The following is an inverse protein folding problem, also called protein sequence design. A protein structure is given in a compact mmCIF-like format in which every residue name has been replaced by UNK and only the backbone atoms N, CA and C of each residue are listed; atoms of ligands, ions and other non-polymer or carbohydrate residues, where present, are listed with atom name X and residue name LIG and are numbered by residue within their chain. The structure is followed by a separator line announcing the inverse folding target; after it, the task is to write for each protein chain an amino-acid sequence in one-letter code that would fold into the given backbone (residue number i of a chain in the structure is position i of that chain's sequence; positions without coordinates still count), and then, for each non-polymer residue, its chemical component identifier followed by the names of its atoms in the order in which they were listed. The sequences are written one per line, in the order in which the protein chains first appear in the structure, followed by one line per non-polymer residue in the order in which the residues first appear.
data_IF_599357540774
#
_entry.id   IF_599357540774
#
_cell.length_a   1.000
_cell.length_b   1.000
_cell.length_c   1.000
_cell.angle_alpha   90.00
_cell.angle_beta   90.00
_cell.angle_gamma   90.00
#
_symmetry.space_group_name_H-M   'P 1'
#
loop_
_entity.id
_entity.type
_entity.pdbx_description
1 polymer ?
#
# COMPACT_ATOMS: atom_id res chain seq x y z
N UNK A 1 -2.63 -6.45 -17.23
CA UNK A 1 -1.38 -7.07 -17.10
C UNK A 1 -1.68 -8.57 -17.84
N UNK A 2 -2.35 -8.94 -18.34
CA UNK A 2 -2.30 -10.54 -19.24
C UNK A 2 -1.70 -10.06 -20.55
N UNK A 3 -2.97 -8.73 -21.42
CA UNK A 3 -2.56 -8.16 -22.54
C UNK A 3 -0.65 -7.33 -23.09
N UNK A 4 -0.10 -7.37 -21.54
CA UNK A 4 1.19 -6.45 -21.65
C UNK A 4 2.41 -7.86 -21.78
N UNK A 5 2.83 -7.49 -22.98
CA UNK A 5 4.43 -8.23 -23.32
C UNK A 5 6.04 -7.80 -22.79
N UNK A 6 5.76 -6.29 -21.75
CA UNK A 6 6.80 -6.14 -21.58
C UNK A 6 7.11 -6.45 -20.34
N UNK A 7 8.59 -7.16 -20.32
CA UNK A 7 9.36 -7.51 -19.06
C UNK A 7 9.06 -6.86 -17.93
N UNK A 8 9.04 -5.52 -17.38
CA UNK A 8 8.11 -4.89 -16.50
C UNK A 8 6.86 -4.53 -16.58
N UNK A 9 6.25 -4.27 -15.83
CA UNK A 9 4.52 -3.74 -15.14
C UNK A 9 4.73 -2.47 -14.24
N UNK A 10 4.34 -1.40 -15.17
CA UNK A 10 3.84 -0.37 -13.85
C UNK A 10 2.49 0.38 -13.96
N UNK A 11 2.12 0.42 -13.13
CA UNK A 11 0.51 1.43 -13.05
C UNK A 11 0.93 2.53 -13.04
N UNK A 12 -0.07 3.86 -13.88
CA UNK A 12 0.32 5.02 -13.80
C UNK A 12 -1.51 5.60 -14.02
N UNK A 13 -1.58 5.97 -12.39
CA UNK A 13 -3.00 6.92 -12.85
C UNK A 13 -3.09 7.98 -14.35
N UNK A 14 -4.54 8.12 -14.38
CA UNK A 14 -4.67 8.79 -15.77
C UNK A 14 -4.14 10.90 -15.54
N UNK A 15 -4.66 10.94 -14.19
CA UNK A 15 -4.49 12.11 -13.57
C UNK A 15 -2.78 12.28 -13.20
N UNK A 16 -1.39 11.11 -13.30
CA UNK A 16 -0.75 11.64 -13.11
C UNK A 16 0.68 11.34 -14.00
N UNK A 17 1.82 11.48 -13.99
CA UNK A 17 3.07 11.16 -14.98
C UNK A 17 4.32 10.81 -14.53
N UNK A 18 5.07 10.28 -15.15
CA UNK A 18 6.22 10.12 -15.07
C UNK A 18 7.32 11.36 -15.31
N UNK A 19 8.16 11.63 -14.71
CA UNK A 19 9.62 12.24 -15.35
C UNK A 19 10.29 12.26 -16.29
N UNK A 20 10.18 12.57 -17.44
CA UNK A 20 11.21 12.00 -18.49
C UNK A 20 12.17 11.52 -18.03
N UNK A 21 13.09 12.86 -17.60
CA UNK A 21 14.64 12.60 -17.63
C UNK A 21 15.15 11.23 -16.82
N UNK A 22 14.40 11.37 -15.39
CA UNK A 22 14.26 9.89 -14.31
C UNK A 22 14.18 8.83 -15.35
N UNK A 23 12.65 8.74 -15.85
CA UNK A 23 12.36 7.67 -16.56
C UNK A 23 13.57 6.74 -17.98
N UNK A 24 14.43 8.12 -17.96
CA UNK A 24 15.19 7.82 -19.04
C UNK A 24 16.58 7.19 -18.38
N UNK A 25 17.22 7.74 -17.39
CA UNK A 25 18.07 7.04 -15.95
C UNK A 25 17.34 5.41 -16.04
N UNK A 26 16.24 5.42 -15.65
CA UNK A 26 15.91 4.53 -15.13
C UNK A 26 15.42 3.19 -15.89
N UNK A 27 15.04 3.47 -17.57
CA UNK A 27 15.63 2.84 -18.57
C UNK A 27 16.64 2.18 -19.00
N UNK A 28 17.69 3.22 -18.44
CA UNK A 28 19.47 3.02 -18.97
C UNK A 28 19.72 1.98 -17.62
N UNK A 29 19.37 1.91 -16.76
CA UNK A 29 19.50 1.38 -15.78
C UNK A 29 19.04 -0.01 -16.16
N UNK A 30 17.98 -0.58 -16.15
CA UNK A 30 17.07 -1.76 -16.87
C UNK A 30 18.09 -2.43 -17.60
N UNK A 31 18.21 -1.74 -19.01
CA UNK A 31 19.15 -1.99 -20.02
C UNK A 31 20.43 -2.46 -19.37
N UNK A 32 20.93 -2.36 -18.79
CA UNK A 32 22.41 -2.47 -18.58
C UNK A 32 22.44 -3.54 -17.39
N UNK A 33 21.08 -3.68 -16.70
CA UNK A 33 21.22 -4.71 -16.33
C UNK A 33 20.31 -6.53 -16.96
N UNK A 34 20.05 -6.13 -18.02
CA UNK A 34 19.21 -6.78 -18.89
C UNK A 34 20.21 -7.75 -19.49
N UNK A 35 21.63 -6.36 -20.37
CA UNK A 35 22.69 -7.00 -20.47
C UNK A 35 23.41 -8.05 -20.06
N UNK A 36 23.63 -7.68 -18.58
CA UNK A 36 24.32 -8.33 -17.34
C UNK A 36 23.31 -9.46 -16.74
N UNK A 37 22.54 -9.98 -17.08
CA UNK A 37 21.95 -11.02 -16.84
C UNK A 37 21.27 -10.75 -15.30
N UNK A 38 21.34 -9.80 -14.66
CA UNK A 38 20.86 -9.10 -13.46
C UNK A 38 19.36 -8.20 -12.93
N UNK A 39 18.84 -8.77 -13.92
CA UNK A 39 17.32 -8.51 -13.64
C UNK A 39 16.88 -8.54 -12.09
N UNK A 40 15.85 -7.89 -11.78
CA UNK A 40 15.27 -8.10 -10.65
C UNK A 40 13.68 -8.38 -10.25
N UNK A 41 13.17 -9.00 -9.17
CA UNK A 41 12.11 -9.03 -9.42
C UNK A 41 11.23 -8.19 -9.15
N UNK A 42 11.31 -6.79 -8.61
CA UNK A 42 10.80 -5.40 -8.31
C UNK A 42 12.01 -4.52 -8.31
N UNK A 43 11.86 -3.12 -8.75
CA UNK A 43 12.19 -2.16 -8.73
C UNK A 43 11.44 -1.14 -7.55
N UNK A 44 11.94 -0.47 -6.97
CA UNK A 44 11.37 0.34 -5.98
C UNK A 44 12.16 1.73 -6.81
N UNK A 45 10.81 2.81 -6.62
CA UNK A 45 11.45 4.43 -6.81
C UNK A 45 11.01 5.36 -5.94
N UNK A 46 11.19 6.49 -6.08
CA UNK A 46 10.73 7.55 -5.34
C UNK A 46 9.43 8.14 -5.76
N UNK A 47 8.72 8.62 -4.91
CA UNK A 47 7.39 9.65 -5.81
C UNK A 47 7.14 10.90 -5.29
N UNK A 48 6.73 11.85 -5.93
CA UNK A 48 6.55 13.10 -5.44
C UNK A 48 5.11 13.12 -4.95
N UNK A 49 4.45 13.90 -4.05
CA UNK A 49 3.16 14.03 -4.01
C UNK A 49 3.28 15.57 -4.43
N UNK A 50 2.86 15.82 -5.74
CA UNK A 50 2.71 17.41 -6.40
C UNK A 50 1.37 17.35 -6.06
N UNK A 51 1.18 18.98 -5.11
CA UNK A 51 0.49 20.05 -4.51
C UNK A 51 -0.06 20.90 -5.64
N UNK A 52 -0.87 20.91 -6.20
CA UNK A 52 -1.21 22.05 -7.28
C UNK A 52 -1.44 23.23 -6.60
N UNK A 53 -1.66 23.22 -4.95
CA UNK A 53 -2.46 24.12 -4.68
C UNK A 53 -0.79 25.08 -3.96
N UNK A 54 -0.24 24.95 -3.90
CA UNK A 54 1.01 25.56 -2.74
C UNK A 54 2.48 25.34 -3.36
N UNK A 55 2.77 24.87 -4.53
CA UNK A 55 3.88 23.91 -5.07
C UNK A 55 5.11 23.34 -3.97
N UNK A 56 4.49 22.82 -2.73
CA UNK A 56 4.78 22.33 -2.08
C UNK A 56 4.89 20.87 -1.97
N UNK A 57 5.97 20.46 -2.96
CA UNK A 57 6.30 18.65 -3.67
C UNK A 57 6.75 18.61 -2.20
N UNK A 58 6.11 17.04 -1.73
CA UNK A 58 7.03 16.01 -0.85
C UNK A 58 7.34 14.96 -1.53
N UNK A 59 8.54 14.90 -1.61
CA UNK A 59 9.05 13.35 -2.11
C UNK A 59 8.63 12.32 -1.16
N UNK A 60 8.51 10.70 -1.44
CA UNK A 60 8.84 9.58 -0.88
C UNK A 60 9.67 8.79 -1.01
N UNK A 61 10.45 8.68 -0.01
CA UNK A 61 12.32 8.35 -0.60
C UNK A 61 12.11 7.09 0.55
N UNK A 62 12.74 6.27 0.25
CA UNK A 62 13.30 4.93 0.55
C UNK A 62 14.84 4.53 0.81
N UNK A 63 15.94 5.75 0.95
CA UNK A 63 17.45 6.11 1.13
C UNK A 63 17.66 5.23 2.48
N UNK A 64 16.93 5.65 3.51
CA UNK A 64 17.40 4.70 4.60
C UNK A 64 16.95 3.79 5.11
N UNK A 65 16.09 3.13 3.54
CA UNK A 65 15.49 1.73 4.55
C UNK A 65 15.68 1.21 3.29
N UNK A 66 16.51 1.23 2.47
CA UNK A 66 16.78 0.34 1.06
C UNK A 66 17.68 0.60 0.56
N UNK A 67 19.01 -0.43 0.71
CA UNK A 67 20.35 -0.37 0.22
C UNK A 67 20.16 0.40 -1.36
N UNK A 68 20.51 1.84 -1.97
CA UNK A 68 20.51 2.30 -3.27
C UNK A 68 21.37 2.02 -4.39
N UNK A 69 20.57 1.40 -5.38
CA UNK A 69 21.70 0.89 -6.54
C UNK A 69 21.86 -0.94 -6.62
N UNK A 70 21.39 -1.37 -5.21
CA UNK A 70 22.37 -2.57 -4.87
C UNK A 70 21.45 -3.57 -5.23
N UNK A 71 20.90 -4.90 -5.72
CA UNK A 71 20.42 -5.73 -5.37
C UNK A 71 20.34 -6.41 -4.19
N UNK A 72 18.90 -6.30 -3.65
CA UNK A 72 19.02 -7.15 -2.24
C UNK A 72 17.75 -7.82 -1.82
N UNK A 73 17.91 -8.82 -0.78
CA UNK A 73 17.08 -9.21 -0.77
C UNK A 73 16.06 -8.92 0.41
N UNK A 74 14.59 -9.10 0.91
CA UNK A 74 13.95 -8.69 2.04
C UNK A 74 14.79 -8.71 3.62
N UNK A 75 15.77 -9.60 3.78
CA UNK A 75 16.18 -9.39 5.26
C UNK A 75 17.35 -7.86 5.22
N UNK A 76 17.93 -7.17 4.04
CA UNK A 76 18.52 -6.10 3.84
C UNK A 76 17.37 -5.19 3.96
N UNK A 77 16.31 -5.05 3.74
CA UNK A 77 15.38 -4.09 3.99
C UNK A 77 15.15 -3.74 5.53
N UNK A 78 15.28 -2.55 5.79
CA UNK A 78 15.17 -1.88 6.74
C UNK A 78 13.22 -1.71 7.33
N UNK A 79 13.23 -1.86 8.54
CA UNK A 79 11.73 -1.54 8.92
C UNK A 79 10.94 -0.20 8.18
N UNK A 80 10.30 -0.63 7.22
CA UNK A 80 8.83 0.12 6.82
C UNK A 80 8.26 0.25 7.50
N UNK A 81 7.79 1.43 7.65
CA UNK A 81 6.82 1.27 9.09
C UNK A 81 5.76 2.04 8.15
N UNK A 82 4.70 3.48 8.55
CA UNK A 82 3.17 3.52 8.40
C UNK A 82 3.42 4.67 6.89
N UNK A 83 4.75 5.73 7.51
CA UNK A 83 5.43 6.82 6.85
C UNK A 83 6.03 5.98 5.38
N UNK A 84 6.71 4.99 5.12
CA UNK A 84 6.99 4.72 4.12
C UNK A 84 6.66 3.82 3.98
N UNK A 85 5.14 3.22 3.38
CA UNK A 85 4.79 1.88 3.25
C UNK A 85 4.97 2.45 1.23
N UNK A 86 5.29 1.21 1.03
CA UNK A 86 5.51 1.28 -0.90
C UNK A 86 3.81 0.75 -1.22
N UNK A 87 4.02 2.06 -2.00
CA UNK A 87 2.44 2.39 -2.96
C UNK A 87 2.89 1.88 -4.11
N UNK A 88 1.72 1.58 -4.92
CA UNK A 88 1.52 0.95 -6.52
C UNK A 88 2.27 2.11 -6.98
N UNK A 89 2.40 3.93 -6.59
CA UNK A 89 3.40 4.76 -7.48
C UNK A 89 4.70 4.37 -7.49
N UNK A 90 5.45 3.96 -6.46
CA UNK A 90 7.06 3.54 -6.70
C UNK A 90 7.32 2.18 -7.16
N UNK A 91 6.47 1.37 -7.52
CA UNK A 91 7.12 -0.27 -7.81
C UNK A 91 6.77 -0.05 -9.57
N UNK A 92 7.75 -1.50 -9.42
CA UNK A 92 7.75 -2.11 -10.79
C UNK A 92 7.86 -3.29 -10.80
N UNK A 93 6.84 -3.65 -11.03
CA UNK A 93 7.07 -5.46 -10.62
C UNK A 93 7.40 -6.02 -12.19
N UNK A 94 8.37 -7.05 -12.38
CA UNK A 94 8.72 -8.15 -13.04
C UNK A 94 7.31 -8.79 -13.65
N UNK A 95 6.68 -8.51 -14.64
CA UNK A 95 5.70 -8.99 -15.46
C UNK A 95 4.95 -10.19 -14.78
N UNK A 96 6.22 -11.06 -14.70
CA UNK A 96 6.27 -12.77 -14.32
C UNK A 96 5.63 -12.98 -12.78
N UNK A 97 6.20 -11.80 -12.11
CA UNK A 97 5.89 -12.13 -10.62
C UNK A 97 4.29 -11.51 -10.08
N UNK A 98 4.02 -10.58 -11.35
CA UNK A 98 2.30 -10.38 -11.10
C UNK A 98 1.45 -11.54 -11.88
N UNK A 99 1.87 -12.08 -12.99
CA UNK A 99 1.06 -13.22 -12.93
C UNK A 99 1.19 -14.64 -12.03
N UNK A 100 2.52 -14.83 -11.45
CA UNK A 100 2.59 -15.75 -10.40
C UNK A 100 2.01 -15.48 -9.39
N UNK A 101 1.65 -14.01 -8.81
CA UNK A 101 0.85 -14.15 -7.75
C UNK A 101 -0.92 -13.85 -8.27
N UNK A 102 -1.31 -14.14 -8.91
CA UNK A 102 -2.33 -14.49 -9.62
C UNK A 102 -3.49 -13.06 -9.36
N UNK A 103 -2.70 -12.15 -8.92
CA UNK A 103 -3.07 -10.68 -8.36
C UNK A 103 -4.35 -10.26 -9.74
N UNK A 104 -5.74 -10.10 -9.03
CA UNK A 104 -6.80 -9.55 -10.00
C UNK A 104 -7.12 -8.41 -9.00
N UNK A 105 -7.11 -6.87 -9.74
CA UNK A 105 -7.88 -5.48 -9.01
C UNK A 105 -9.31 -5.72 -9.55
N UNK A 106 -10.48 -5.64 -8.70
CA UNK A 106 -11.34 -5.63 -8.78
C UNK A 106 -11.71 -4.27 -9.49
N UNK A 107 -12.47 -4.27 -10.70
CA UNK A 107 -13.11 -3.44 -11.60
C UNK A 107 -14.22 -2.49 -10.52
N UNK A 108 -14.02 -0.99 -11.41
CA UNK A 108 -14.69 0.12 -10.32
C UNK A 108 -14.72 0.13 -8.75
N UNK A 109 -13.44 -0.07 -8.48
CA UNK A 109 -13.34 0.13 -6.93
C UNK A 109 -12.12 1.24 -6.83
N UNK A 110 -11.69 1.66 -5.90
CA UNK A 110 -10.87 2.87 -5.42
C UNK A 110 -10.48 1.87 -4.09
N UNK A 111 -8.82 2.20 -4.16
CA UNK A 111 -7.82 1.78 -2.93
C UNK A 111 -7.58 0.47 -3.72
N UNK A 112 -7.44 -0.22 -4.92
CA UNK A 112 -7.08 -1.41 -5.24
C UNK A 112 -5.59 -1.55 -5.58
N UNK A 113 -5.07 -0.20 -5.38
CA UNK A 113 -3.40 0.51 -5.47
C UNK A 113 -2.82 -0.56 -3.92
N UNK A 114 -3.44 -0.34 -2.65
CA UNK A 114 -3.32 -1.54 -1.58
C UNK A 114 -3.11 -3.11 -1.74
N UNK A 115 -3.37 -3.85 -2.87
CA UNK A 115 -3.84 -5.22 -2.99
C UNK A 115 -2.54 -5.41 -4.37
N UNK A 116 -2.37 -4.48 -5.19
CA UNK A 116 -1.51 -4.43 -6.49
C UNK A 116 -0.15 -4.31 -5.90
N UNK A 117 0.07 -3.61 -4.52
CA UNK A 117 1.35 -3.59 -3.90
C UNK A 117 1.53 -4.58 -3.06
N UNK A 118 0.76 -5.36 -2.26
CA UNK A 118 0.80 -6.29 -1.47
C UNK A 118 0.74 -7.38 -1.39
N UNK A 119 -0.05 -8.21 -3.00
CA UNK A 119 -0.50 -9.22 -2.89
C UNK A 119 0.68 -10.21 -3.54
N UNK A 120 1.43 -9.30 -4.68
CA UNK A 120 2.49 -9.97 -5.19
C UNK A 120 3.90 -10.36 -4.16
N UNK A 121 3.69 -9.47 -3.17
CA UNK A 121 5.05 -9.22 -2.67
C UNK A 121 5.80 -10.88 -2.43
N UNK A 122 4.99 -11.89 -1.98
CA UNK A 122 5.88 -13.09 -1.44
C UNK A 122 6.44 -14.04 -2.59
N UNK A 123 5.96 -13.15 -3.58
CA UNK A 123 7.09 -13.48 -4.91
C UNK A 123 8.40 -12.92 -5.47
N UNK A 124 8.55 -11.88 -4.58
CA UNK A 124 9.39 -11.05 -4.79
C UNK A 124 10.78 -11.49 -4.50
N UNK A 125 12.02 -11.91 -4.73
CA UNK A 125 12.96 -12.55 -4.19
C UNK A 125 13.70 -11.82 -4.18
N UNK A 126 14.18 -10.88 -5.28
CA UNK A 126 15.09 -10.26 -5.49
C UNK A 126 14.62 -8.38 -5.73
N UNK A 127 15.02 -7.56 -4.96
CA UNK A 127 14.49 -6.30 -5.22
C UNK A 127 15.36 -5.23 -5.61
N UNK A 128 15.70 -4.04 -6.02
CA UNK A 128 16.89 -3.14 -6.17
C UNK A 128 15.60 -1.45 -6.01
N UNK A 129 16.40 -0.37 -4.90
CA UNK A 129 15.85 0.96 -4.97
C UNK A 129 16.43 1.42 -6.04
N UNK A 130 16.42 2.06 -6.13
CA UNK A 130 16.66 3.62 -7.03
C UNK A 130 16.48 4.85 -6.61
N UNK A 131 17.25 5.89 -6.01
CA UNK A 131 16.68 6.86 -6.12
C UNK A 131 16.77 7.43 -6.68
N UNK A 132 15.18 7.81 -7.42
CA UNK A 132 14.98 8.23 -8.68
C UNK A 132 13.26 9.17 -8.39
N UNK A 133 13.16 10.44 -8.50
CA UNK A 133 12.18 11.16 -8.16
C UNK A 133 10.92 10.72 -9.37
N UNK A 134 10.67 9.62 -9.52
CA UNK A 134 10.07 9.63 -10.81
C UNK A 134 8.92 9.17 -11.35
N UNK A 135 7.65 9.09 -9.94
CA UNK A 135 6.54 9.36 -10.14
C UNK A 135 5.48 10.40 -9.70
N UNK A 136 5.02 11.26 -10.38
CA UNK A 136 4.28 12.39 -9.82
C UNK A 136 2.87 11.68 -9.77
N UNK A 137 2.52 12.53 -8.39
CA UNK A 137 1.24 11.78 -7.69
C UNK A 137 0.82 13.26 -7.76
N UNK A 138 -0.21 13.78 -8.08
CA UNK A 138 -1.09 15.15 -8.19
C UNK A 138 -2.23 14.62 -7.20
N UNK A 139 -2.03 15.44 -6.31
CA UNK A 139 -2.87 15.80 -5.52
C UNK A 139 -3.23 17.03 -5.51
N UNK A 140 -4.73 17.46 -5.50
CA UNK A 140 -5.63 19.12 -5.13
C UNK A 140 -6.85 18.84 -5.88
N UNK A 141 -7.34 17.88 -6.69
CA UNK A 141 -8.87 17.73 -7.21
C UNK A 141 -9.72 17.38 -6.17
N UNK A 142 -10.51 17.65 -6.15
CA UNK A 142 -11.67 17.62 -5.23
C UNK A 142 -12.58 16.28 -5.28
N UNK A 143 -12.26 15.80 -6.45
CA UNK A 143 -13.23 14.65 -6.92
C UNK A 143 -12.00 13.28 -6.38
N UNK A 144 -10.63 13.31 -6.24
CA UNK A 144 -9.24 12.81 -5.47
C UNK A 144 -10.23 11.60 -4.42
N UNK A 145 -9.80 10.85 -4.43
CA UNK A 145 -9.65 9.28 -3.33
C UNK A 145 -9.37 10.07 -1.85
N UNK A 146 -8.44 10.84 -2.11
CA UNK A 146 -7.89 11.72 -0.68
C UNK A 146 -8.56 12.50 -0.02
N UNK A 147 -9.45 12.75 -0.15
CA UNK A 147 -10.82 13.52 0.36
C UNK A 147 -11.26 13.28 1.13
N UNK A 148 -11.29 13.62 2.74
CA UNK A 148 -12.29 13.01 3.63
C UNK A 148 -13.48 12.51 3.35
N UNK A 149 -14.23 13.36 2.76
CA UNK A 149 -15.72 13.18 2.43
C UNK A 149 -15.92 12.32 1.16
N UNK A 150 -14.74 11.82 0.48
CA UNK A 150 -14.87 11.15 -0.67
C UNK A 150 -14.64 9.63 0.23
N UNK A 151 -13.52 9.18 1.15
CA UNK A 151 -13.18 8.19 2.41
C UNK A 151 -14.56 7.48 2.44
N UNK A 152 -15.52 8.47 3.58
CA UNK A 152 -16.70 8.18 3.80
C UNK A 152 -17.73 7.92 3.03
N UNK A 153 -17.93 8.26 1.96
CA UNK A 153 -18.56 7.70 0.90
C UNK A 153 -18.61 6.14 0.29
N UNK A 154 -17.07 5.60 0.11
CA UNK A 154 -16.21 4.83 -0.38
C UNK A 154 -16.30 3.62 0.88
N UNK A 155 -16.37 3.38 2.02
CA UNK A 155 -16.20 2.65 2.87
C UNK A 155 -16.30 1.24 2.73
N UNK A 156 -17.38 0.82 1.79
CA UNK A 156 -17.84 -0.55 1.31
C UNK A 156 -16.30 -1.06 0.58
N UNK A 157 -16.15 -0.07 -0.18
CA UNK A 157 -15.13 -0.86 -1.04
C UNK A 157 -13.63 -0.83 -0.45
N UNK A 158 -13.72 0.24 0.66
CA UNK A 158 -12.18 -0.06 1.99
C UNK A 158 -12.47 -1.56 2.16
N UNK A 159 -13.71 -2.05 2.69
CA UNK A 159 -13.72 -2.96 3.75
C UNK A 159 -13.59 -4.16 2.63
N UNK A 160 -13.88 -4.44 0.99
CA UNK A 160 -13.75 -5.04 0.23
C UNK A 160 -12.43 -4.90 0.03
N UNK A 161 -11.28 -4.37 -0.73
CA UNK A 161 -10.13 -4.27 -0.62
C UNK A 161 -9.28 -4.49 0.69
N UNK A 162 -9.75 -4.49 1.59
CA UNK A 162 -9.36 -5.29 3.19
C UNK A 162 -9.55 -6.60 3.41
N UNK A 163 -10.41 -7.04 2.85
CA UNK A 163 -10.86 -8.47 3.33
C UNK A 163 -10.19 -9.33 1.94
N UNK A 164 -9.90 -8.87 0.53
CA UNK A 164 -8.91 -9.34 -0.41
C UNK A 164 -7.31 -9.63 0.13
N UNK A 165 -6.59 -8.37 1.08
CA UNK A 165 -5.26 -8.55 1.58
C UNK A 165 -5.69 -9.52 2.35
N UNK A 166 -7.00 -9.56 3.64
CA UNK A 166 -6.82 -10.73 4.70
C UNK A 166 -6.58 -11.77 4.34
N UNK A 167 -7.58 -12.18 3.37
CA UNK A 167 -8.12 -13.34 2.50
C UNK A 167 -6.32 -14.09 1.82
N UNK A 168 -5.70 -12.79 0.79
CA UNK A 168 -4.93 -13.04 -0.04
C UNK A 168 -3.72 -14.29 0.69
N UNK A 169 -3.18 -13.84 1.81
CA UNK A 169 -2.27 -15.11 2.73
C UNK A 169 -2.68 -15.62 3.99
N UNK A 170 -2.41 -16.89 4.91
CA UNK A 170 -2.55 -17.15 5.92
C UNK A 170 -1.74 -16.36 7.29
N UNK A 171 -1.66 -16.69 8.17
CA UNK A 171 -0.84 -15.69 9.01
C UNK A 171 0.36 -16.62 9.41
N UNK A 172 0.52 -17.84 9.03
CA UNK A 172 1.41 -18.86 9.04
C UNK A 172 2.42 -19.10 7.99
N UNK A 173 1.42 -18.48 6.41
CA UNK A 173 2.18 -18.26 5.25
C UNK A 173 3.02 -17.23 5.80
N UNK A 174 2.82 -16.11 5.80
CA UNK A 174 3.21 -14.81 6.11
C UNK A 174 4.57 -15.19 7.03
N UNK A 175 4.67 -15.77 8.68
CA UNK A 175 5.34 -15.74 8.98
C UNK A 175 6.59 -16.72 8.55
N UNK A 176 6.07 -17.55 7.72
CA UNK A 176 7.56 -18.36 7.03
C UNK A 176 8.21 -17.48 5.84
N UNK A 177 7.85 -16.28 5.12
CA UNK A 177 8.16 -15.48 4.23
C UNK A 177 9.46 -15.21 5.13
N UNK A 178 10.84 -14.11 4.35
CA UNK A 178 11.69 -13.71 4.61
C UNK A 178 11.52 -12.91 5.86
N UNK A 179 12.51 -12.49 7.28
CA UNK A 179 11.87 -11.41 7.95
C UNK A 179 11.61 -10.52 7.93
N UNK A 180 12.08 -9.50 7.23
CA UNK A 180 12.05 -8.05 6.58
C UNK A 180 10.74 -8.21 5.81
N UNK A 181 10.20 -9.24 4.37
CA UNK A 181 8.93 -9.06 4.08
C UNK A 181 8.06 -9.63 5.21
N UNK A 182 7.79 -10.86 5.89
CA UNK A 182 6.66 -11.22 7.20
C UNK A 182 6.58 -9.48 7.94
N UNK A 183 7.45 -8.70 8.12
CA UNK A 183 7.24 -7.73 8.89
C UNK A 183 6.74 -6.72 8.54
N UNK A 184 7.33 -6.63 7.02
CA UNK A 184 6.90 -5.38 6.03
C UNK A 184 4.90 -5.99 5.59
N UNK A 185 5.19 -6.99 5.34
CA UNK A 185 3.61 -7.72 5.48
C UNK A 185 2.23 -7.34 6.74
N UNK A 186 2.96 -7.70 7.45
CA UNK A 186 2.59 -7.24 8.85
C UNK A 186 1.77 -5.93 9.29
N UNK A 187 2.55 -4.96 8.73
CA UNK A 187 3.16 -3.60 9.08
C UNK A 187 1.69 -3.27 7.92
N UNK A 188 1.62 -3.71 6.66
CA UNK A 188 0.82 -3.47 5.67
C UNK A 188 -0.55 -3.28 5.99
N UNK A 189 -1.00 -4.94 6.49
CA UNK A 189 -2.44 -5.18 6.17
C UNK A 189 -2.63 -4.38 8.01
N UNK A 190 -1.74 -4.04 8.82
CA UNK A 190 -2.53 -3.29 10.13
C UNK A 190 -2.75 -1.77 9.94
N UNK A 191 -1.48 -1.31 8.98
CA UNK A 191 -2.13 -0.20 8.64
C UNK A 191 -3.29 0.10 7.92
N UNK A 192 -3.83 -0.66 6.56
CA UNK A 192 -4.92 -0.96 6.17
C UNK A 192 -6.18 -1.35 6.66
N UNK A 193 -5.95 -2.20 7.85
CA UNK A 193 -7.14 -2.42 8.41
C UNK A 193 -7.47 -1.06 9.51
N UNK A 194 -5.93 -0.31 9.79
CA UNK A 194 -6.60 1.27 10.61
C UNK A 194 -7.75 2.13 9.98
N UNK A 195 -7.32 2.04 8.62
CA UNK A 195 -7.58 3.12 7.21
C UNK A 195 -9.61 2.18 7.06
N UNK A 196 -9.33 1.03 7.34
CA UNK A 196 -10.48 0.47 7.17
C UNK A 196 -11.21 0.62 8.20
N UNK A 197 -10.85 0.88 9.37
CA UNK A 197 -11.87 1.40 10.55
C UNK A 197 -11.62 2.64 10.49
N UNK A 198 -11.26 3.36 10.39
CA UNK A 198 -11.12 4.59 10.30
C UNK A 198 -12.74 4.74 9.19
N UNK A 199 -12.43 4.70 8.17
CA UNK A 199 -13.56 5.09 6.73
C UNK A 199 -14.87 4.40 7.32
N UNK A 200 -14.97 3.12 8.07
CA UNK A 200 -16.00 2.54 8.62
C UNK A 200 -16.90 3.27 9.44
N UNK A 201 -15.90 3.79 10.83
CA UNK A 201 -16.29 4.78 11.94
C UNK A 201 -16.66 6.51 12.04
N UNK A 202 -15.85 6.47 11.11
CA UNK A 202 -16.16 7.96 10.79
C UNK A 202 -17.53 8.71 10.80
N UNK A 203 -18.55 7.67 10.58
CA UNK A 203 -19.82 8.40 10.77
C UNK A 203 -20.74 6.96 10.81
N UNK A 204 -21.80 7.26 12.44
CA UNK A 204 -22.65 6.19 13.08
C UNK A 204 -23.52 6.10 12.12
N UNK A 205 -23.75 4.52 11.41
CA UNK A 205 -24.87 4.03 11.00
C UNK A 205 -24.81 2.76 11.65
N UNK A 206 -26.28 1.52 11.43
CA UNK A 206 -25.96 0.61 11.87
C UNK A 206 -25.26 -0.28 10.43
N UNK A 207 -25.87 -0.08 9.49
CA UNK A 207 -25.28 -0.88 8.52
C UNK A 207 -23.34 -0.84 8.59
N UNK A 208 -22.78 0.17 8.60
CA UNK A 208 -21.60 0.47 8.49
C UNK A 208 -20.91 -0.45 10.07
N UNK A 209 -21.84 -0.54 10.99
CA UNK A 209 -20.85 -1.13 12.44
C UNK A 209 -21.24 -2.69 11.47
N UNK A 210 -22.40 -3.58 10.82
CA UNK A 210 -22.89 -4.75 10.11
C UNK A 210 -21.70 -5.50 9.75
N UNK A 211 -21.49 -4.03 8.67
CA UNK A 211 -20.63 -4.75 7.57
C UNK A 211 -19.11 -4.52 8.50
N UNK A 212 -18.33 -3.88 9.22
CA UNK A 212 -17.49 -4.36 10.06
C UNK A 212 -17.00 -5.04 10.97
N UNK A 213 -18.73 -5.43 11.52
CA UNK A 213 -18.13 -6.89 12.59
C UNK A 213 -18.11 -8.02 10.89
N UNK A 214 -18.61 -8.12 10.32
CA UNK A 214 -18.55 -9.08 8.82
C UNK A 214 -17.60 -9.24 8.78
N UNK A 215 -16.69 -8.04 8.15
CA UNK A 215 -15.33 -8.60 7.83
C UNK A 215 -14.66 -9.13 9.38
N UNK A 216 -14.85 -8.60 10.52
CA UNK A 216 -13.77 -9.33 11.41
C UNK A 216 -14.54 -10.77 11.69
N UNK A 217 -15.74 -11.18 11.75
CA UNK A 217 -16.40 -12.39 11.96
C UNK A 217 -15.51 -13.29 10.40
N UNK A 218 -16.13 -12.96 9.31
CA UNK A 218 -15.36 -13.17 7.98
C UNK A 218 -13.74 -13.38 8.63
N UNK A 219 -12.87 -13.44 8.97
CA UNK A 219 -11.39 -13.00 9.23
C UNK A 219 -11.28 -14.33 10.35
N UNK A 220 -12.51 -14.17 11.03
CA UNK A 220 -12.20 -14.87 12.24
C UNK A 220 -12.66 -16.60 12.12
N UNK A 221 -13.36 -16.83 10.90
CA UNK A 221 -13.68 -17.93 10.51
C UNK A 221 -12.65 -18.66 9.84
N UNK A 222 -12.12 -17.66 8.62
CA UNK A 222 -10.42 -18.08 7.89
C UNK A 222 -9.93 -18.24 8.15
N UNK A 223 -8.99 -17.26 9.67
CA UNK A 223 -8.07 -17.14 10.04
C UNK A 223 -7.97 -16.59 11.08
N UNK A 224 -8.04 -17.71 12.49
CA UNK A 224 -8.28 -17.34 14.03
C UNK A 224 -7.13 -17.23 14.71
N UNK A 225 -6.04 -17.44 13.99
CA UNK A 225 -4.36 -16.51 14.37
C UNK A 225 -4.58 -15.40 13.97
N UNK A 226 -4.45 -14.89 13.00
CA UNK A 226 -4.76 -13.66 11.94
C UNK A 226 -5.84 -12.84 12.59
N UNK A 227 -7.02 -13.52 12.84
CA UNK A 227 -7.96 -12.86 13.91
C UNK A 227 -7.22 -12.16 14.73
N UNK A 228 -6.61 -12.86 15.99
CA UNK A 228 -6.65 -12.96 17.02
C UNK A 228 -5.20 -11.77 17.02
N UNK A 229 -4.72 -11.75 15.90
CA UNK A 229 -3.13 -10.88 17.07
C UNK A 229 -3.66 -9.24 15.78
N UNK A 230 -4.29 -9.83 14.97
CA UNK A 230 -5.07 -8.21 14.46
C UNK A 230 -5.92 -7.17 15.24
N UNK A 231 -7.12 -8.18 16.16
CA UNK A 231 -8.10 -7.67 17.01
C UNK A 231 -7.33 -7.12 18.37
N UNK A 232 -6.48 -7.93 18.42
CA UNK A 232 -5.68 -7.95 19.91
C UNK A 232 -3.91 -7.62 20.00
N UNK A 233 -3.43 -7.46 19.36
CA UNK A 233 -2.09 -6.54 19.30
C UNK A 233 -1.37 -6.51 17.89
N UNK A 234 -2.07 -5.44 17.15
CA UNK A 234 -2.18 -4.43 16.15
C UNK A 234 -2.29 -3.01 16.66
N UNK A 235 -1.94 -2.21 15.57
CA UNK A 235 -2.26 -0.77 15.74
C UNK A 235 -3.66 -0.11 16.06
N UNK A 236 -4.90 -1.00 15.81
CA UNK A 236 -6.09 -1.01 15.48
C UNK A 236 -6.70 -1.51 17.20
N UNK A 237 -5.85 -2.14 18.20
CA UNK A 237 -6.19 -2.52 18.96
C UNK A 237 -6.75 -1.99 20.32
N UNK A 238 -6.74 -0.68 20.20
CA UNK A 238 -6.88 0.67 21.53
C UNK A 238 -8.80 0.45 20.82
N UNK A 239 -8.79 1.04 19.53
CA UNK A 239 -9.77 1.76 18.80
C UNK A 239 -10.80 0.81 18.63
N UNK A 240 -10.53 -0.91 18.60
CA UNK A 240 -11.50 -1.68 18.56
C UNK A 240 -12.51 -1.98 19.69
N UNK A 241 -12.13 -1.36 20.83
CA UNK A 241 -12.40 -1.29 22.04
C UNK A 241 -13.51 -0.11 22.50
N UNK A 242 -13.25 0.60 22.10
CA UNK A 242 -14.04 1.80 22.09
C UNK A 242 -15.20 1.69 21.35
N UNK A 243 -16.59 2.64 22.13
CA UNK A 243 -17.67 2.67 21.96
C UNK A 243 -17.44 3.40 20.63
N UNK A 244 -18.64 2.60 19.64
CA UNK A 244 -19.13 3.20 18.08
C UNK A 244 -18.59 5.02 18.00
N UNK A 245 -19.48 5.66 18.74
CA UNK A 245 -19.65 7.09 18.93
C UNK A 245 -18.33 7.68 18.82
N UNK A 246 -17.11 7.06 20.35
CA UNK A 246 -16.09 7.47 20.66
C UNK A 246 -15.23 7.21 19.60
N UNK A 247 -15.20 6.11 19.05
CA UNK A 247 -13.80 5.31 18.24
C UNK A 247 -13.99 6.43 16.75
N UNK A 248 -15.21 6.93 16.37
CA UNK A 248 -15.25 8.10 15.16
C UNK A 248 -14.49 9.25 15.27
N UNK A 249 -14.95 9.67 16.48
CA UNK A 249 -14.37 11.01 16.92
C UNK A 249 -12.88 10.91 17.19
N UNK A 250 -12.85 10.01 18.00
CA UNK A 250 -11.17 9.84 18.41
C UNK A 250 -10.33 9.28 16.72
N UNK A 251 -10.93 8.84 15.81
CA UNK A 251 -9.95 8.95 14.73
C UNK A 251 -10.06 9.43 14.07
N UNK A 252 -11.09 10.44 14.20
CA UNK A 252 -11.06 11.98 13.04
C UNK A 252 -10.06 12.97 13.87
N UNK A 253 -10.02 12.87 14.97
CA UNK A 253 -9.10 13.86 15.81
C UNK A 253 -7.57 13.68 15.53
N UNK A 254 -7.39 11.97 15.49
CA UNK A 254 -6.13 11.48 15.27
C UNK A 254 -6.02 11.92 13.97
N UNK A 255 -6.49 11.58 12.72
CA UNK A 255 -6.52 12.01 11.13
C UNK A 255 -5.84 13.36 11.10
N UNK A 256 -6.93 14.68 11.17
CA UNK A 256 -6.34 15.80 11.42
C UNK A 256 -4.84 16.02 11.87
N UNK A 257 -4.62 15.43 13.11
CA UNK A 257 -3.20 15.72 13.96
C UNK A 257 -2.20 15.09 13.36
N UNK A 258 -2.38 14.13 12.76
CA UNK A 258 -1.49 13.61 11.50
C UNK A 258 -1.44 14.14 10.15
N UNK A 259 -2.00 14.75 9.60
CA UNK A 259 -2.26 15.61 8.57
C UNK A 259 -1.70 16.57 9.05
N UNK A 260 -1.65 17.27 9.91
CA UNK A 260 -0.63 18.81 10.18
C UNK A 260 0.97 18.37 10.25
N UNK A 261 0.98 17.01 10.89
CA UNK A 261 2.16 16.75 11.15
C UNK A 261 3.44 16.33 9.60
N UNK A 262 2.09 15.24 9.14
CA UNK A 262 3.15 14.81 7.58
C UNK A 262 2.93 16.30 6.58
N UNK A 263 1.96 17.27 7.01
CA UNK A 263 1.37 18.22 5.95
C UNK A 263 0.92 17.82 4.93
N UNK A 264 0.25 17.04 4.92
CA UNK A 264 -1.18 16.55 4.15
C UNK A 264 -2.38 16.70 4.44
N UNK A 265 -2.30 17.91 3.34
CA UNK A 265 -3.76 18.64 2.83
C UNK A 265 -3.68 20.11 2.88
#
# INVERSE_FOLDING_TARGET
MQVASGLYYKVVDSDDWLDSKNLLKFITDMKERLASNSLQDLYITNFIYDHAADNQNHVSEYTKKIPVGKICGWNEVKSLHFSHMLLMHSLFYRRKILLQSGVVLPEHTFYVDNIFAYKPLPFVKTLCYLDLDLYHYFIGRADQSVNINNFVGRYEQQISVMNIMLTAYRLEEIKRLPKGLSRYMWHSLQAIMMITIFFTSADYSPARKKHLKKLWDDLKKQDRALYRRMKYWSYSTFVNFLPWRLRGFVLKKGYFILCKKIKFG
#
